data_IF_833594594660
#
_entry.id   IF_833594594660
#
_cell.length_a   1.000
_cell.length_b   1.000
_cell.length_c   1.000
_cell.angle_alpha   90.00
_cell.angle_beta   90.00
_cell.angle_gamma   90.00
#
_symmetry.space_group_name_H-M   'P 1'
#
loop_
_entity.id
_entity.type
_entity.pdbx_description
1 polymer ?
#
# COMPACT_ATOMS: atom_id res chain seq x y z
N UNK A 1 -23.80 16.71 -11.98
CA UNK A 1 -22.56 15.50 -12.54
C UNK A 1 -21.20 16.33 -12.72
N UNK A 2 -21.02 17.67 -13.37
CA UNK A 2 -20.29 18.71 -13.39
C UNK A 2 -19.36 18.94 -12.23
N UNK A 3 -20.15 18.99 -11.08
CA UNK A 3 -19.63 19.25 -9.39
C UNK A 3 -19.13 18.21 -8.65
N UNK A 4 -19.52 17.45 -8.92
CA UNK A 4 -19.42 15.99 -8.45
C UNK A 4 -17.94 15.16 -9.56
N UNK A 5 -17.82 15.06 -10.31
CA UNK A 5 -16.79 15.11 -10.76
C UNK A 5 -15.67 16.27 -10.62
N UNK A 6 -15.68 17.39 -10.42
CA UNK A 6 -14.97 18.11 -9.41
C UNK A 6 -14.71 17.54 -8.38
N UNK A 7 -15.33 17.70 -8.11
CA UNK A 7 -14.79 17.58 -6.19
C UNK A 7 -14.63 16.12 -5.28
N UNK A 8 -14.99 15.46 -6.62
CA UNK A 8 -14.22 13.89 -6.59
C UNK A 8 -12.55 13.24 -7.29
N UNK A 9 -12.35 14.48 -8.55
CA UNK A 9 -11.42 14.23 -9.08
C UNK A 9 -10.02 13.62 -9.08
N UNK A 10 -9.52 13.72 -7.90
CA UNK A 10 -8.45 13.09 -7.36
C UNK A 10 -8.81 11.16 -7.44
N UNK A 11 -10.03 11.24 -6.42
CA UNK A 11 -10.34 9.74 -6.67
C UNK A 11 -10.04 9.21 -8.40
N UNK A 12 -10.94 9.89 -8.41
CA UNK A 12 -11.53 9.17 -10.13
C UNK A 12 -10.27 9.10 -10.58
N UNK A 13 -9.28 9.78 -10.94
CA UNK A 13 -8.12 9.94 -11.90
C UNK A 13 -6.94 9.12 -11.43
N UNK A 14 -6.81 8.50 -9.93
CA UNK A 14 -6.29 7.36 -8.90
C UNK A 14 -6.69 6.12 -9.28
N UNK A 15 -8.21 5.85 -9.45
CA UNK A 15 -8.90 4.84 -9.87
C UNK A 15 -8.52 4.66 -10.97
N UNK A 16 -8.86 5.60 -12.20
CA UNK A 16 -8.85 5.27 -13.51
C UNK A 16 -7.54 5.07 -13.93
N UNK A 17 -6.52 5.50 -13.29
CA UNK A 17 -4.90 5.06 -13.47
C UNK A 17 -4.79 4.21 -13.06
N UNK A 18 -4.86 3.41 -12.10
CA UNK A 18 -5.16 2.06 -10.94
C UNK A 18 -5.59 0.77 -12.39
N UNK A 19 -7.09 1.16 -12.52
CA UNK A 19 -7.38 0.18 -13.66
C UNK A 19 -6.66 -0.20 -15.17
N UNK A 20 -6.02 1.29 -15.52
CA UNK A 20 -5.36 1.14 -16.71
C UNK A 20 -3.81 0.03 -16.34
N UNK A 21 -3.57 0.61 -15.51
CA UNK A 21 -1.87 -0.04 -15.13
C UNK A 21 -2.27 -1.24 -14.81
N UNK A 22 -3.46 -2.03 -13.86
CA UNK A 22 -3.60 -3.17 -14.05
C UNK A 22 -4.09 -3.81 -15.24
N UNK A 23 -4.90 -3.43 -15.89
CA UNK A 23 -4.92 -3.90 -17.51
C UNK A 23 -3.88 -3.99 -18.08
N UNK A 24 -2.57 -3.02 -18.12
CA UNK A 24 -1.52 -3.27 -18.72
C UNK A 24 -0.60 -4.22 -18.22
N UNK A 25 -0.73 -4.41 -16.70
CA UNK A 25 0.09 -5.28 -16.04
C UNK A 25 -0.18 -7.06 -16.50
N UNK A 26 -2.11 -6.73 -16.63
CA UNK A 26 -2.69 -7.87 -17.27
C UNK A 26 -2.06 -8.87 -18.34
N UNK A 27 -2.27 -7.69 -19.05
CA UNK A 27 -1.35 -8.01 -20.79
C UNK A 27 -0.40 -7.86 -20.81
N UNK A 28 0.64 -7.30 -20.49
CA UNK A 28 2.09 -7.54 -20.25
C UNK A 28 2.40 -8.72 -19.51
N UNK A 29 2.42 -9.20 -18.37
CA UNK A 29 2.14 -10.28 -17.59
C UNK A 29 1.56 -11.64 -18.41
N UNK A 30 0.88 -11.27 -19.05
CA UNK A 30 0.44 -12.42 -20.05
C UNK A 30 1.40 -12.92 -20.95
N UNK A 31 1.92 -12.18 -21.73
CA UNK A 31 2.78 -12.47 -23.08
C UNK A 31 3.90 -12.98 -22.22
N UNK A 32 4.63 -12.21 -21.31
CA UNK A 32 5.79 -13.12 -20.30
C UNK A 32 5.47 -14.16 -20.12
N UNK A 33 4.63 -14.56 -19.57
CA UNK A 33 4.43 -16.27 -18.90
C UNK A 33 3.97 -16.57 -20.28
N UNK A 34 3.18 -16.36 -21.52
CA UNK A 34 3.47 -17.14 -22.58
C UNK A 34 4.49 -17.52 -23.23
N UNK A 35 5.61 -16.78 -23.24
CA UNK A 35 6.80 -16.94 -23.75
C UNK A 35 7.64 -17.75 -22.40
N UNK A 36 7.31 -17.87 -21.63
CA UNK A 36 8.06 -18.89 -20.64
C UNK A 36 7.81 -20.43 -20.51
N UNK A 37 6.01 -20.42 -20.83
CA UNK A 37 5.40 -21.41 -21.31
C UNK A 37 5.63 -21.95 -22.29
N UNK A 38 6.42 -20.95 -23.77
CA UNK A 38 6.67 -21.58 -25.16
C UNK A 38 8.06 -22.16 -24.59
N UNK A 39 8.64 -21.57 -24.34
CA UNK A 39 10.17 -21.98 -24.48
C UNK A 39 10.57 -23.58 -23.10
N UNK A 40 8.94 -23.28 -22.59
CA UNK A 40 9.35 -24.58 -21.48
C UNK A 40 8.85 -26.10 -22.18
N UNK A 41 8.54 -25.36 -23.41
CA UNK A 41 7.36 -26.66 -24.66
C UNK A 41 6.12 -26.75 -24.16
N UNK A 42 5.54 -26.05 -23.13
CA UNK A 42 4.47 -25.92 -23.05
C UNK A 42 3.32 -25.28 -23.88
N UNK A 43 2.17 -25.54 -23.87
CA UNK A 43 1.06 -24.71 -24.43
C UNK A 43 1.11 -23.16 -24.07
N UNK A 44 0.34 -22.25 -24.85
CA UNK A 44 0.50 -20.93 -24.57
C UNK A 44 -1.12 -20.49 -23.77
N UNK A 45 -1.02 -20.11 -22.61
CA UNK A 45 -2.40 -19.83 -21.81
C UNK A 45 -3.23 -18.76 -22.47
N UNK A 46 -4.53 -19.09 -22.04
CA UNK A 46 -5.45 -17.87 -22.97
C UNK A 46 -5.28 -17.24 -21.88
N UNK A 47 -6.14 -15.71 -21.95
CA UNK A 47 -6.18 -14.34 -21.62
C UNK A 47 -6.95 -14.93 -19.89
N UNK A 48 -8.15 -15.37 -19.61
CA UNK A 48 -8.77 -15.72 -18.94
C UNK A 48 -7.85 -16.63 -17.97
N UNK A 49 -7.50 -17.84 -18.56
CA UNK A 49 -6.35 -18.53 -17.70
C UNK A 49 -5.38 -18.22 -17.19
N UNK A 50 -4.84 -17.13 -17.63
CA UNK A 50 -3.85 -16.40 -17.09
C UNK A 50 -4.42 -15.41 -16.11
N UNK A 51 -5.55 -14.36 -16.15
CA UNK A 51 -5.79 -13.80 -14.99
C UNK A 51 -6.40 -14.59 -13.43
N UNK A 52 -6.61 -16.19 -13.47
CA UNK A 52 -6.36 -17.02 -12.54
C UNK A 52 -5.64 -17.81 -12.26
N UNK A 53 -4.04 -16.96 -12.86
CA UNK A 53 -3.21 -18.09 -12.47
C UNK A 53 -2.64 -17.37 -11.01
N UNK A 54 -1.46 -18.36 -10.35
CA UNK A 54 -0.50 -18.19 -9.20
C UNK A 54 0.26 -17.08 -9.85
N UNK A 55 1.21 -17.20 -11.19
CA UNK A 55 2.16 -15.75 -11.71
C UNK A 55 1.14 -14.53 -11.68
N UNK A 56 -0.35 -14.21 -12.26
CA UNK A 56 -0.94 -13.01 -12.31
C UNK A 56 -1.23 -12.85 -10.50
N UNK A 57 -1.66 -13.44 -9.84
CA UNK A 57 -1.71 -13.17 -8.43
C UNK A 57 -0.78 -12.57 -7.62
N UNK A 58 0.39 -13.41 -7.76
CA UNK A 58 1.72 -13.38 -6.92
C UNK A 58 1.24 -11.51 -7.35
N UNK A 59 2.08 -11.27 -8.63
CA UNK A 59 2.66 -10.40 -8.96
C UNK A 59 1.87 -9.19 -9.17
N UNK A 60 0.60 -9.15 -8.59
CA UNK A 60 -0.76 -7.92 -8.20
C UNK A 60 -0.19 -7.64 -6.62
N UNK A 61 -0.58 -9.24 -6.19
CA UNK A 61 -0.83 -8.88 -4.65
C UNK A 61 0.64 -9.16 -3.72
N UNK A 62 1.53 -9.07 -4.38
CA UNK A 62 3.01 -8.73 -3.65
C UNK A 62 3.37 -7.11 -3.74
N UNK A 63 2.52 -6.73 -4.86
CA UNK A 63 3.01 -4.84 -4.65
C UNK A 63 1.83 -4.66 -4.03
N UNK A 64 0.98 -5.01 -3.71
CA UNK A 64 -0.41 -4.74 -3.18
C UNK A 64 -0.13 -4.47 -1.76
N UNK A 65 0.38 -5.89 -1.57
CA UNK A 65 1.44 -5.85 0.06
C UNK A 65 1.96 -4.71 0.69
N UNK A 66 2.71 -4.53 0.03
CA UNK A 66 4.38 -3.12 0.22
C UNK A 66 3.49 -2.00 0.40
N UNK A 67 2.88 -2.04 -0.62
CA UNK A 67 1.95 -0.63 -0.58
C UNK A 67 1.13 -0.42 0.50
N UNK A 68 0.21 -1.27 1.13
CA UNK A 68 -0.67 -1.29 2.51
C UNK A 68 -0.21 -1.82 3.53
N UNK A 69 1.55 -1.75 3.65
CA UNK A 69 2.33 -2.19 4.73
C UNK A 69 2.99 -0.65 4.98
N UNK A 70 3.32 -0.42 3.89
CA UNK A 70 4.33 1.14 4.05
C UNK A 70 3.31 1.98 3.90
N UNK A 71 1.80 2.52 3.70
CA UNK A 71 0.90 3.39 3.95
C UNK A 71 0.15 3.00 5.40
N UNK A 72 0.23 1.77 5.92
CA UNK A 72 -0.42 1.77 7.33
C UNK A 72 0.61 1.95 8.19
N UNK A 73 2.16 1.57 7.89
CA UNK A 73 2.87 1.99 8.62
C UNK A 73 3.37 3.56 8.71
N UNK A 74 3.48 4.21 8.08
CA UNK A 74 3.33 5.84 7.37
C UNK A 74 2.20 6.22 8.45
N UNK A 75 1.33 5.87 8.44
CA UNK A 75 -0.19 6.26 9.09
C UNK A 75 0.04 6.56 10.55
N UNK A 76 0.57 5.44 11.30
CA UNK A 76 0.84 4.92 12.19
C UNK A 76 2.38 5.63 12.87
N UNK A 77 3.25 5.45 11.72
CA UNK A 77 4.53 5.88 12.56
C UNK A 77 4.70 7.80 12.69
N UNK A 78 3.91 8.42 11.52
CA UNK A 78 3.89 9.62 11.77
C UNK A 78 2.83 10.46 12.94
N UNK A 79 2.15 9.34 13.34
CA UNK A 79 1.12 9.66 14.49
C UNK A 79 1.95 9.42 15.78
N UNK A 80 3.19 8.64 16.32
CA UNK A 80 4.04 8.42 17.38
C UNK A 80 5.29 9.16 17.22
N UNK A 81 5.85 9.24 15.92
CA UNK A 81 7.16 9.88 16.08
C UNK A 81 6.90 11.13 15.47
N UNK A 82 8.43 11.59 15.99
CA UNK A 82 8.99 13.29 15.59
C UNK A 82 9.87 13.13 13.99
N UNK A 83 9.90 13.95 13.93
CA UNK A 83 10.58 14.46 12.75
C UNK A 83 10.90 15.73 12.83
N UNK A 84 12.18 16.58 13.25
CA UNK A 84 12.04 18.10 13.09
C UNK A 84 11.73 18.64 11.76
N UNK A 85 11.16 19.65 11.13
CA UNK A 85 11.07 20.20 10.09
C UNK A 85 9.77 19.21 8.97
N UNK A 86 9.46 18.24 9.44
CA UNK A 86 8.07 17.83 8.64
C UNK A 86 7.30 18.27 9.03
N UNK A 87 6.17 18.42 7.88
CA UNK A 87 4.92 18.95 7.66
C UNK A 87 4.02 17.33 8.36
N UNK A 88 4.12 16.58 8.41
CA UNK A 88 3.54 15.60 8.09
C UNK A 88 3.82 14.57 9.88
N UNK A 89 4.97 14.71 10.59
CA UNK A 89 5.15 13.84 11.99
C UNK A 89 4.48 14.48 12.80
N UNK A 90 4.66 13.79 13.89
CA UNK A 90 3.92 14.32 15.43
C UNK A 90 4.76 15.64 15.79
N UNK A 91 3.71 16.60 16.13
CA UNK A 91 4.86 17.85 17.03
C UNK A 91 6.10 17.73 18.05
N UNK A 92 6.52 18.57 17.83
CA UNK A 92 7.75 18.83 18.83
C UNK A 92 7.28 18.56 20.04
N UNK A 93 6.59 19.17 20.91
CA UNK A 93 5.92 18.96 21.94
C UNK A 93 5.21 17.40 22.30
N UNK A 94 5.19 16.58 21.73
CA UNK A 94 4.30 15.07 21.32
C UNK A 94 2.89 15.05 21.97
N UNK A 95 1.84 16.46 21.76
CA UNK A 95 0.86 16.04 22.00
C UNK A 95 0.25 15.78 20.58
N UNK A 96 -1.23 15.44 20.94
CA UNK A 96 -1.49 15.15 19.56
C UNK A 96 -3.20 16.24 19.38
N UNK A 97 -3.70 16.02 18.39
CA UNK A 97 -3.92 17.16 17.32
C UNK A 97 -5.10 17.43 18.23
N UNK A 98 -5.25 19.05 18.56
CA UNK A 98 -6.70 19.34 19.33
C UNK A 98 -7.87 18.76 18.73
N UNK A 99 -7.92 18.28 17.28
CA UNK A 99 -8.75 17.76 17.03
C UNK A 99 -9.05 15.83 17.17
N UNK A 100 -8.27 15.40 17.78
CA UNK A 100 -8.43 14.31 18.26
C UNK A 100 -9.04 13.99 19.39
N UNK A 101 -8.87 15.36 20.28
CA UNK A 101 -10.12 14.83 21.50
C UNK A 101 -11.43 14.73 21.13
N UNK A 102 -12.14 13.86 21.76
CA UNK A 102 -13.62 13.84 21.86
C UNK A 102 -14.54 14.83 22.29
N UNK A 103 -13.57 15.53 23.32
CA UNK A 103 -14.71 16.49 23.82
C UNK A 103 -14.65 17.82 22.99
N UNK A 104 -13.90 17.91 21.80
CA UNK A 104 -14.13 18.75 20.87
C UNK A 104 -14.72 18.16 19.54
N UNK A 105 -15.59 17.40 19.83
CA UNK A 105 -16.52 16.88 18.32
C UNK A 105 -17.53 17.62 18.46
N UNK A 106 -18.26 18.25 17.33
CA UNK A 106 -18.68 19.19 17.37
C UNK A 106 -20.50 18.51 16.68
N UNK A 107 -21.85 18.88 16.51
CA UNK A 107 -22.63 18.80 15.98
C UNK A 107 -22.89 17.91 14.52
N UNK A 108 -21.67 18.38 13.52
CA UNK A 108 -21.54 17.62 12.87
C UNK A 108 -20.41 16.65 11.85
N UNK A 109 -19.82 16.70 13.76
CA UNK A 109 -18.67 15.16 14.27
C UNK A 109 -19.23 14.12 13.91
N UNK A 110 -18.84 12.85 13.27
CA UNK A 110 -19.47 11.31 13.00
C UNK A 110 -20.33 10.81 14.52
N UNK A 111 -21.25 9.89 14.21
CA UNK A 111 -21.56 10.16 15.56
C UNK A 111 -20.86 8.96 16.70
N UNK A 112 -19.63 8.20 16.14
CA UNK A 112 -18.86 7.11 16.86
C UNK A 112 -17.44 8.08 17.32
N UNK A 113 -17.36 9.41 16.62
CA UNK A 113 -16.28 10.24 17.64
C UNK A 113 -16.42 11.16 19.15
N UNK A 114 -18.21 11.04 18.90
CA UNK A 114 -18.36 11.81 19.68
C UNK A 114 -18.76 11.56 21.37
N UNK A 115 -18.58 10.05 21.54
CA UNK A 115 -19.04 9.34 22.78
C UNK A 115 -18.04 8.36 22.92
N UNK A 116 -17.69 8.82 23.91
CA UNK A 116 -16.14 7.76 24.55
C UNK A 116 -16.86 5.99 24.91
N UNK A 117 -16.08 5.29 24.85
CA UNK A 117 -16.32 3.70 24.56
C UNK A 117 -15.62 3.13 23.06
N UNK A 118 -16.07 1.41 23.06
CA UNK A 118 -15.15 0.57 22.13
C UNK A 118 -15.58 1.38 20.35
N UNK A 119 -16.63 1.89 20.33
CA UNK A 119 -17.03 2.63 19.08
C UNK A 119 -16.07 3.60 18.35
N UNK A 120 -15.63 4.45 19.33
CA UNK A 120 -14.94 5.65 19.42
C UNK A 120 -13.24 5.23 19.15
N UNK A 121 -13.22 4.48 19.88
CA UNK A 121 -11.84 3.39 19.86
C UNK A 121 -11.45 2.57 18.53
N UNK A 122 -12.75 2.03 17.84
CA UNK A 122 -12.43 1.40 16.42
C UNK A 122 -12.50 2.43 15.22
N UNK A 123 -13.64 3.96 15.33
CA UNK A 123 -13.35 4.92 14.81
C UNK A 123 -12.61 5.54 14.47
N UNK A 124 -11.43 6.55 16.02
CA UNK A 124 -9.82 6.64 15.82
C UNK A 124 -9.10 5.89 15.15
N UNK A 125 -8.93 4.72 15.12
CA UNK A 125 -8.13 4.09 14.75
C UNK A 125 -8.87 3.07 13.08
N UNK A 126 -9.92 3.69 12.94
CA UNK A 126 -10.29 2.97 11.72
C UNK A 126 -9.17 3.01 10.39
N UNK A 127 -8.84 3.87 9.74
CA UNK A 127 -7.71 4.17 8.80
C UNK A 127 -7.14 3.07 9.32
N UNK A 128 -5.77 3.11 10.11
CA UNK A 128 -5.16 1.90 10.36
C UNK A 128 -5.57 0.45 10.42
N UNK A 129 -6.83 0.05 10.86
CA UNK A 129 -7.55 -1.16 10.77
C UNK A 129 -7.74 -1.64 9.24
N UNK A 130 -8.41 -0.46 8.34
CA UNK A 130 -8.51 -1.00 7.32
C UNK A 130 -7.25 -1.09 6.28
N UNK A 131 -6.28 -0.35 6.81
CA UNK A 131 -4.99 -0.73 5.85
C UNK A 131 -4.35 -1.76 6.07
N UNK A 132 -4.46 -2.14 7.71
CA UNK A 132 -4.03 -3.65 8.05
C UNK A 132 -4.88 -4.88 7.63
N UNK A 133 -6.23 -4.39 7.39
CA UNK A 133 -7.06 -5.74 7.14
C UNK A 133 -6.50 -5.71 5.43
N UNK A 134 -6.24 -4.62 4.63
CA UNK A 134 -6.18 -4.97 3.24
C UNK A 134 -4.84 -5.32 3.45
N UNK A 135 -3.23 -4.97 3.88
CA UNK A 135 -2.30 -5.20 4.10
C UNK A 135 -2.53 -6.84 4.66
N UNK A 136 -3.04 -8.10 5.30
CA UNK A 136 -3.18 -8.91 5.74
C UNK A 136 -3.91 -9.84 4.75
N UNK A 137 -4.90 -9.04 3.77
CA UNK A 137 -5.59 -9.92 2.95
C UNK A 137 -4.74 -9.72 1.49
N UNK A 138 -3.79 -8.61 1.01
CA UNK A 138 -3.06 -8.99 0.08
C UNK A 138 -1.97 -9.89 0.61
N UNK A 139 -1.12 -9.91 1.67
CA UNK A 139 -0.04 -10.70 2.36
C UNK A 139 -0.69 -12.16 1.95
N UNK A 140 -1.89 -12.36 2.54
CA UNK A 140 -2.26 -13.99 2.45
C UNK A 140 -2.17 -14.15 1.04
N UNK A 141 -2.63 -13.44 0.33
CA UNK A 141 -3.07 -13.74 -1.58
C UNK A 141 -2.01 -13.65 -1.88
N UNK A 142 -0.97 -13.00 -1.85
CA UNK A 142 0.28 -13.16 -2.40
C UNK A 142 1.66 -14.48 -2.02
N UNK A 143 0.82 -15.11 -0.89
CA UNK A 143 1.08 -16.00 -0.02
C UNK A 143 0.96 -17.87 -0.64
N UNK A 144 -0.38 -17.03 -1.10
CA UNK A 144 -1.14 -18.24 -1.81
C UNK A 144 -0.92 -18.83 -3.25
N UNK A 145 -0.97 -17.06 -3.82
CA UNK A 145 -0.89 -17.42 -5.53
C UNK A 145 0.69 -17.48 -5.94
N UNK A 146 1.65 -16.91 -5.05
CA UNK A 146 3.61 -17.05 -4.98
C UNK A 146 3.15 -18.82 -4.59
N UNK A 147 3.07 -19.19 -3.72
CA UNK A 147 2.76 -20.38 -3.71
C UNK A 147 2.62 -21.53 -5.04
N UNK A 148 1.60 -20.89 -5.26
CA UNK A 148 0.95 -21.71 -6.71
C UNK A 148 1.79 -21.28 -7.79
N UNK A 149 2.36 -20.05 -7.92
CA UNK A 149 3.53 -19.79 -8.98
C UNK A 149 4.97 -20.19 -8.68
N UNK A 150 5.19 -20.58 -7.34
CA UNK A 150 6.51 -21.51 -7.20
C UNK A 150 6.54 -22.72 -7.31
N UNK A 151 5.28 -23.65 -7.07
CA UNK A 151 4.87 -24.91 -7.52
C UNK A 151 5.04 -25.55 -9.07
N UNK A 152 4.88 -24.29 -9.59
CA UNK A 152 4.07 -24.79 -11.00
C UNK A 152 5.83 -24.35 -12.07
N UNK A 153 6.46 -23.12 -11.22
CA UNK A 153 7.84 -23.11 -11.68
C UNK A 153 8.87 -24.30 -11.20
N UNK A 154 9.19 -24.93 -10.23
CA UNK A 154 9.81 -25.78 -9.93
C UNK A 154 9.73 -27.25 -10.60
N UNK A 155 8.17 -27.41 -10.51
CA UNK A 155 7.60 -28.70 -11.53
C UNK A 155 7.99 -28.60 -12.91
N UNK A 156 8.41 -27.44 -13.66
CA UNK A 156 8.89 -26.98 -14.86
C UNK A 156 10.43 -27.41 -15.06
N UNK A 157 10.90 -26.70 -14.09
CA UNK A 157 12.38 -26.93 -14.17
C UNK A 157 13.32 -27.90 -13.47
N UNK A 158 12.77 -29.23 -12.38
CA UNK A 158 13.38 -29.09 -12.14
C UNK A 158 12.47 -30.69 -11.44
N UNK A 159 11.34 -30.54 -11.67
CA UNK A 159 10.25 -31.71 -11.63
C UNK A 159 9.70 -31.94 -10.09
N UNK A 160 10.91 -30.89 -9.29
CA UNK A 160 10.22 -31.19 -7.96
C UNK A 160 8.66 -31.39 -7.26
N UNK A 161 8.32 -32.12 -6.11
CA UNK A 161 6.82 -32.04 -5.47
C UNK A 161 6.55 -30.48 -5.16
N UNK A 162 5.40 -30.57 -4.90
CA UNK A 162 4.92 -29.00 -4.64
C UNK A 162 4.99 -29.22 -3.27
N UNK A 163 4.97 -28.01 -2.83
CA UNK A 163 5.17 -27.33 -1.19
C UNK A 163 4.09 -27.07 -0.67
N UNK A 164 3.16 -26.81 0.28
CA UNK A 164 2.15 -26.37 0.65
C UNK A 164 2.54 -25.08 1.50
N UNK A 165 2.00 -24.21 1.73
CA UNK A 165 1.93 -22.22 1.85
C UNK A 165 2.65 -22.07 2.80
N UNK A 166 2.71 -22.74 3.97
CA UNK A 166 3.50 -22.57 5.02
C UNK A 166 4.48 -23.07 4.70
N UNK A 167 4.96 -24.06 3.98
CA UNK A 167 6.30 -24.45 3.77
C UNK A 167 6.79 -23.26 2.67
N UNK A 168 6.23 -22.77 2.04
CA UNK A 168 6.25 -21.42 1.11
C UNK A 168 6.64 -20.46 1.80
N UNK A 169 6.13 -19.89 2.87
CA UNK A 169 6.33 -19.01 3.86
C UNK A 169 7.83 -19.00 4.52
N UNK A 170 8.01 -20.17 4.54
CA UNK A 170 9.45 -20.59 5.15
C UNK A 170 10.42 -20.57 4.19
N UNK A 171 10.38 -20.41 2.62
CA UNK A 171 11.47 -20.13 1.74
C UNK A 171 12.28 -18.75 1.58
N UNK A 172 13.42 -18.84 1.45
CA UNK A 172 13.98 -17.30 0.57
C UNK A 172 13.04 -16.64 -0.18
N UNK A 173 12.34 -17.60 -1.21
CA UNK A 173 11.76 -16.76 -2.50
C UNK A 173 10.95 -15.56 -2.03
N UNK A 174 9.92 -16.07 -0.68
CA UNK A 174 8.99 -15.59 -0.83
C UNK A 174 9.19 -14.02 -0.03
N UNK A 175 10.41 -14.46 0.99
CA UNK A 175 10.52 -13.06 2.20
C UNK A 175 11.57 -12.26 0.73
N UNK A 176 12.40 -12.97 -0.21
CA UNK A 176 13.11 -11.71 -1.48
C UNK A 176 11.76 -11.04 -2.13
N UNK A 177 11.14 -11.71 -2.32
CA UNK A 177 9.95 -10.68 -3.26
C UNK A 177 9.34 -9.62 -2.07
N UNK A 178 9.02 -10.13 -1.21
CA UNK A 178 8.29 -9.15 0.02
C UNK A 178 9.55 -7.90 0.23
N UNK A 179 10.81 -8.58 0.89
CA UNK A 179 11.66 -6.98 0.74
C UNK A 179 12.08 -6.83 0.32
N UNK A 180 12.36 -6.93 -1.63
CA UNK A 180 12.66 -5.93 -2.29
C UNK A 180 11.69 -5.25 -2.60
N UNK A 181 10.34 -5.45 -2.49
CA UNK A 181 9.27 -4.51 -2.41
C UNK A 181 9.15 -3.26 -1.03
N UNK A 182 9.01 -3.82 -0.15
CA UNK A 182 9.04 -2.81 1.15
C UNK A 182 10.26 -2.29 1.69
N UNK A 183 11.25 -2.36 0.93
CA UNK A 183 12.71 -1.64 1.16
C UNK A 183 12.42 -0.69 0.16
N UNK A 184 11.88 -0.83 -1.33
CA UNK A 184 11.66 0.67 -2.05
C UNK A 184 10.91 1.19 -1.73
N UNK A 185 9.32 0.71 -1.22
CA UNK A 185 8.19 1.89 -0.44
C UNK A 185 8.89 2.50 0.33
N UNK A 186 9.33 2.05 1.39
CA UNK A 186 10.03 2.73 3.09
C UNK A 186 10.97 3.20 2.50
N UNK A 187 11.73 3.43 1.31
CA UNK A 187 13.09 4.14 1.32
C UNK A 187 12.29 5.75 0.18
N UNK A 188 11.33 4.99 -0.29
CA UNK A 188 10.50 6.13 -1.35
C UNK A 188 9.70 7.53 -0.32
N UNK A 189 8.87 6.72 0.60
CA UNK A 189 8.46 7.62 1.74
C UNK A 189 9.62 8.50 2.43
N UNK A 190 10.57 7.90 2.76
CA UNK A 190 11.80 8.00 3.85
C UNK A 190 12.40 9.12 2.86
N UNK A 191 12.21 9.21 1.68
CA UNK A 191 12.53 10.24 0.66
C UNK A 191 11.71 11.45 0.95
N UNK A 192 10.33 11.00 0.64
CA UNK A 192 9.57 12.18 0.94
C UNK A 192 9.00 13.02 2.38
N UNK A 193 9.61 12.50 3.21
CA UNK A 193 9.87 12.40 4.57
C UNK A 193 10.62 14.06 4.76
N UNK A 194 11.83 13.16 4.17
CA UNK A 194 13.39 14.26 4.28
C UNK A 194 13.30 15.40 3.32
N UNK A 195 13.03 14.82 2.42
CA UNK A 195 12.78 16.29 1.18
C UNK A 195 11.85 17.52 1.24
N UNK A 196 10.49 17.14 2.08
CA UNK A 196 9.44 17.78 2.35
C UNK A 196 9.65 18.70 3.60
N UNK A 197 10.98 18.78 4.12
CA UNK A 197 11.68 19.58 4.83
C UNK A 197 12.27 20.92 4.29
N UNK A 198 12.89 20.34 3.25
CA UNK A 198 13.44 21.65 2.52
C UNK A 198 12.79 22.10 0.95
N UNK A 199 12.19 21.16 0.28
CA UNK A 199 11.75 21.31 -1.08
C UNK A 199 10.55 21.61 -0.94
N UNK A 200 9.52 22.42 -1.61
CA UNK A 200 8.41 22.95 -1.94
C UNK A 200 7.68 22.71 -3.09
N UNK A 201 6.57 22.22 -3.14
CA UNK A 201 5.56 22.15 -4.52
C UNK A 201 4.32 23.17 -4.03
N UNK A 202 4.37 23.90 -5.12
CA UNK A 202 3.34 24.90 -4.77
C UNK A 202 1.53 24.33 -4.81
N UNK A 203 1.22 24.62 -3.40
CA UNK A 203 -0.18 24.43 -3.68
C UNK A 203 -0.23 22.52 -3.50
N UNK A 204 0.54 21.83 -3.14
CA UNK A 204 0.37 20.39 -2.99
C UNK A 204 0.29 20.40 -0.91
N UNK A 205 -0.66 19.36 -0.82
CA UNK A 205 -0.75 19.31 0.67
C UNK A 205 1.02 18.17 0.86
N UNK A 206 1.78 18.10 0.49
CA UNK A 206 2.88 16.55 0.98
C UNK A 206 4.28 17.79 1.01
N UNK A 207 4.32 19.11 1.08
CA UNK A 207 5.10 19.75 1.40
C UNK A 207 4.48 21.07 2.14
N UNK A 208 5.69 21.48 2.97
CA UNK A 208 5.42 22.76 3.90
C UNK A 208 4.87 24.22 2.83
N UNK A 209 3.94 25.01 3.14
CA UNK A 209 3.80 26.36 2.14
C UNK A 209 4.94 27.02 1.87
N UNK A 210 5.44 27.65 1.00
CA UNK A 210 6.27 27.96 0.09
C UNK A 210 7.04 28.84 0.95
N UNK A 211 6.39 30.01 1.52
CA UNK A 211 6.84 30.91 2.92
C UNK A 211 6.77 30.31 3.73
N UNK A 212 7.04 28.92 4.47
CA UNK A 212 7.49 28.45 5.82
C UNK A 212 8.43 27.94 6.01
N UNK A 213 9.12 28.31 7.56
CA UNK A 213 10.96 28.24 7.27
C UNK A 213 11.15 26.85 7.23
N UNK A 214 11.96 26.31 7.62
CA UNK A 214 12.77 25.03 7.37
C UNK A 214 12.40 23.87 8.25
N UNK A 215 12.68 24.68 9.58
CA UNK A 215 12.17 24.36 10.79
C UNK A 215 11.03 23.94 11.74
N UNK A 216 10.27 24.63 10.94
CA UNK A 216 8.56 24.44 11.35
C UNK A 216 8.30 22.79 11.16
N UNK A 217 7.50 22.59 12.22
CA UNK A 217 7.15 20.44 12.27
C UNK A 217 5.65 20.78 12.03
N UNK A 218 4.96 20.22 11.20
CA UNK A 218 3.78 19.91 11.25
C UNK A 218 3.01 21.62 11.24
N UNK A 219 1.72 21.90 11.64
CA UNK A 219 1.31 23.24 11.53
C UNK A 219 1.43 24.29 12.33
N UNK A 220 2.83 23.74 13.07
CA UNK A 220 3.76 25.37 13.91
C UNK A 220 4.84 25.22 13.76
#
# INVERSE_FOLDING_TARGET
>A
MRRWLWSNSLSIVMLAAFVVFVAGQALAGWQVRNEELTQAGQAADSLWAYLGSGHFGEALLENWESEFLQMGAYVLLTAYLVQKGSPESKPLDGKDRPGDDPDHAGDDSPSWSRRPGWRQVMYRNSLALVLLLFFALSFLGHLIAGTAAYNEEQKLQTGAAAIGVWQFAGTPDFWFQSMQNWQSEFFSVGALVLLSVVLRQHGSPQSKPVTAPHDQTGDE
#
